data_IF_664926675762
#
_entry.id   IF_664926675762
#
_cell.length_a   1.000
_cell.length_b   1.000
_cell.length_c   1.000
_cell.angle_alpha   90.00
_cell.angle_beta   90.00
_cell.angle_gamma   90.00
#
_symmetry.space_group_name_H-M   'P 1'
#
loop_
_entity.id
_entity.type
_entity.pdbx_description
1 polymer ?
#
# COMPACT_ATOMS: atom_id res chain seq x y z
N UNK A 1 14.83 -9.05 50.81
CA UNK A 1 13.14 -9.17 50.58
C UNK A 1 13.48 -9.58 49.24
N UNK A 2 12.70 -10.46 48.73
CA UNK A 2 12.71 -11.47 47.59
C UNK A 2 11.67 -11.19 47.26
N UNK A 3 12.07 -10.72 45.45
CA UNK A 3 11.04 -10.45 44.79
C UNK A 3 9.71 -11.83 44.43
N UNK A 4 8.63 -11.59 44.67
CA UNK A 4 7.59 -12.68 43.94
C UNK A 4 7.50 -12.84 42.90
N UNK A 5 7.62 -14.54 42.54
CA UNK A 5 7.64 -14.93 41.32
C UNK A 5 6.27 -14.90 40.61
N UNK A 6 7.05 -15.06 39.07
CA UNK A 6 5.69 -14.97 38.07
C UNK A 6 4.35 -15.88 38.20
N UNK A 7 4.56 -16.50 39.31
CA UNK A 7 4.07 -17.92 39.39
C UNK A 7 2.61 -17.21 40.72
N UNK A 8 3.37 -16.48 41.60
CA UNK A 8 2.45 -15.25 42.55
C UNK A 8 1.68 -14.59 42.54
N UNK A 9 1.99 -13.89 40.94
CA UNK A 9 1.24 -12.67 40.41
C UNK A 9 -0.17 -13.38 40.17
N UNK A 10 0.04 -14.32 39.01
CA UNK A 10 -1.26 -14.95 38.94
C UNK A 10 -2.34 -15.43 39.52
N UNK A 11 -1.73 -15.80 41.05
CA UNK A 11 -3.00 -15.84 41.94
C UNK A 11 -3.50 -15.10 42.79
N UNK A 12 -3.48 -13.50 42.75
CA UNK A 12 -3.69 -12.65 43.37
C UNK A 12 -5.06 -12.16 42.63
N UNK A 13 -5.32 -12.19 41.46
CA UNK A 13 -6.28 -12.16 40.70
C UNK A 13 -8.16 -12.45 40.53
N UNK A 14 -7.98 -13.78 41.22
CA UNK A 14 -9.46 -14.46 41.23
C UNK A 14 -10.31 -14.26 42.83
N UNK A 15 -10.73 -13.57 43.44
CA UNK A 15 -11.67 -13.33 44.57
C UNK A 15 -11.94 -11.70 44.59
N UNK A 16 -13.55 -11.27 44.07
CA UNK A 16 -14.03 -10.76 44.87
C UNK A 16 -15.44 -10.92 43.45
N UNK A 17 -16.28 -11.65 43.85
CA UNK A 17 -18.09 -11.91 43.48
C UNK A 17 -18.79 -11.80 44.84
N UNK A 18 -18.92 -10.01 45.18
CA UNK A 18 -20.26 -10.52 46.36
C UNK A 18 -21.84 -9.90 45.24
N UNK A 19 -22.57 -10.97 45.27
CA UNK A 19 -23.86 -11.31 45.07
C UNK A 19 -24.85 -9.98 45.56
N UNK A 20 -25.43 -9.33 45.20
CA UNK A 20 -26.46 -8.71 45.45
C UNK A 20 -28.11 -8.57 44.96
N UNK A 21 -28.68 -9.99 45.30
CA UNK A 21 -29.86 -9.61 45.18
C UNK A 21 -30.67 -9.13 45.81
N UNK A 22 -31.78 -8.12 45.14
CA UNK A 22 -33.28 -7.92 45.64
C UNK A 22 -34.04 -7.41 44.52
N UNK A 23 -35.28 -8.26 44.05
CA UNK A 23 -36.93 -8.07 44.59
C UNK A 23 -37.08 -7.52 43.29
N UNK A 24 -38.51 -7.59 42.50
CA UNK A 24 -39.78 -7.36 41.89
C UNK A 24 -40.33 -6.79 42.46
N UNK A 25 -41.04 -5.89 41.72
CA UNK A 25 -42.59 -5.46 41.15
C UNK A 25 -42.79 -5.18 40.12
N UNK A 26 -44.01 -5.85 39.68
CA UNK A 26 -44.75 -5.67 38.45
C UNK A 26 -45.16 -4.00 38.17
N UNK A 27 -44.87 -3.70 37.26
CA UNK A 27 -46.43 -3.25 36.36
C UNK A 27 -45.98 -3.31 35.19
N UNK A 28 -47.38 -3.97 34.64
CA UNK A 28 -47.27 -4.34 32.75
C UNK A 28 -47.84 -3.05 32.42
N UNK A 29 -47.25 -3.14 31.05
CA UNK A 29 -47.62 -2.13 30.10
C UNK A 29 -46.75 -2.62 28.82
N UNK A 30 -47.98 -3.58 27.87
CA UNK A 30 -47.45 -3.94 26.50
C UNK A 30 -47.36 -2.68 25.92
N UNK A 31 -46.33 -2.51 25.31
CA UNK A 31 -45.91 -1.64 24.10
C UNK A 31 -45.22 -2.37 22.92
N UNK A 32 -45.85 -3.54 22.37
CA UNK A 32 -45.22 -3.99 21.01
C UNK A 32 -44.87 -3.22 20.21
N UNK A 33 -43.86 -2.46 19.83
CA UNK A 33 -42.78 -1.85 19.07
C UNK A 33 -41.69 -3.11 18.66
N UNK A 34 -42.21 -3.67 17.72
CA UNK A 34 -40.48 -4.19 17.47
C UNK A 34 -39.95 -3.21 16.37
N UNK A 35 -38.88 -2.80 17.36
CA UNK A 35 -37.73 -2.13 16.85
C UNK A 35 -37.06 -3.33 15.80
N UNK A 36 -37.11 -2.69 14.41
CA UNK A 36 -36.07 -3.87 13.80
C UNK A 36 -34.97 -2.92 13.65
N UNK A 37 -34.20 -3.75 14.09
CA UNK A 37 -32.76 -4.04 14.03
C UNK A 37 -32.83 -3.03 12.31
N UNK A 38 -31.70 -1.98 12.75
CA UNK A 38 -31.17 -1.93 11.01
C UNK A 38 -30.94 -2.98 10.51
N UNK A 39 -30.98 -4.00 9.38
CA UNK A 39 -30.02 -4.66 8.66
C UNK A 39 -29.48 -3.89 8.16
N UNK A 40 -27.64 -3.92 8.93
CA UNK A 40 -26.49 -3.46 8.33
C UNK A 40 -26.59 -4.30 6.65
N UNK A 41 -27.33 -3.67 5.80
CA UNK A 41 -26.76 -4.12 4.34
C UNK A 41 -25.26 -4.13 4.64
N UNK A 42 -24.24 -5.13 4.09
CA UNK A 42 -22.77 -5.06 3.74
C UNK A 42 -22.80 -4.15 2.52
N UNK A 43 -22.25 -2.92 2.75
CA UNK A 43 -22.06 -2.06 2.47
C UNK A 43 -21.25 -2.54 0.67
N UNK A 44 -21.36 -2.16 -0.49
CA UNK A 44 -21.19 -2.62 -2.18
C UNK A 44 -19.35 -3.06 -2.09
N UNK A 45 -19.18 -3.95 -1.49
CA UNK A 45 -17.24 -3.82 -1.87
C UNK A 45 -16.85 -3.24 -2.85
N UNK A 46 -15.72 -2.47 -2.21
CA UNK A 46 -15.04 -1.14 -2.33
C UNK A 46 -14.59 -1.76 -3.98
N UNK A 47 -14.70 -0.69 -5.30
CA UNK A 47 -14.76 -0.67 -6.04
C UNK A 47 -12.86 -0.69 -6.29
N UNK A 48 -12.79 -1.92 -5.40
CA UNK A 48 -10.71 -1.52 -5.61
C UNK A 48 -10.65 -2.13 -7.88
N UNK A 49 -9.53 -1.48 -8.26
CA UNK A 49 -8.79 -1.48 -9.12
C UNK A 49 -7.77 -2.97 -9.52
N UNK A 50 -7.57 -3.65 -10.12
CA UNK A 50 -6.70 -4.92 -9.93
C UNK A 50 -5.95 -4.13 -11.46
N UNK A 51 -4.21 -4.32 -11.05
CA UNK A 51 -3.20 -3.27 -11.69
C UNK A 51 -2.04 -4.28 -11.60
N UNK A 52 -1.09 -3.83 -12.35
CA UNK A 52 0.38 -5.10 -12.55
C UNK A 52 1.29 -3.54 -12.68
N UNK A 53 2.56 -3.53 -12.32
CA UNK A 53 3.79 -3.19 -12.70
C UNK A 53 3.97 -3.69 -13.88
N UNK A 54 4.29 -2.83 -14.82
CA UNK A 54 4.56 -2.63 -16.29
C UNK A 54 5.62 -3.88 -16.53
N UNK A 55 7.08 -3.97 -15.68
CA UNK A 55 8.09 -4.75 -15.85
C UNK A 55 7.84 -6.54 -15.45
N UNK A 56 6.20 -6.55 -15.44
CA UNK A 56 5.97 -7.99 -15.14
C UNK A 56 5.47 -8.35 -16.51
N UNK A 57 5.38 -7.22 -17.67
CA UNK A 57 5.16 -8.08 -19.23
C UNK A 57 5.99 -7.94 -19.78
N UNK A 58 5.90 -9.27 -21.09
CA UNK A 58 7.47 -9.22 -21.43
C UNK A 58 7.96 -8.23 -22.11
N UNK A 59 9.54 -7.91 -21.71
CA UNK A 59 10.29 -6.94 -22.32
C UNK A 59 10.19 -7.39 -23.60
N UNK A 60 10.25 -8.25 -24.80
CA UNK A 60 10.57 -7.94 -25.95
C UNK A 60 9.35 -7.91 -26.69
N UNK A 61 8.45 -7.58 -26.11
CA UNK A 61 6.93 -6.90 -27.00
C UNK A 61 7.13 -5.19 -26.85
N UNK A 62 7.17 -4.90 -28.18
CA UNK A 62 6.57 -3.29 -28.27
C UNK A 62 5.24 -2.96 -26.90
N UNK A 63 5.84 -1.37 -26.36
CA UNK A 63 4.41 -0.89 -25.51
C UNK A 63 2.99 -1.32 -26.10
N UNK A 64 2.47 -1.11 -26.87
CA UNK A 64 1.74 -1.23 -27.17
C UNK A 64 0.72 -2.76 -27.22
N UNK A 65 1.81 -3.86 -27.43
CA UNK A 65 1.55 -5.24 -27.11
C UNK A 65 1.09 -5.79 -25.87
N UNK A 66 2.43 -5.00 -24.89
CA UNK A 66 2.57 -4.92 -23.76
C UNK A 66 0.82 -4.22 -23.27
N UNK A 67 1.00 -3.46 -23.42
CA UNK A 67 -0.61 -3.11 -22.74
C UNK A 67 -1.70 -3.80 -22.91
N UNK A 68 -1.69 -3.89 -24.46
CA UNK A 68 -3.19 -4.62 -25.16
C UNK A 68 -3.09 -6.51 -23.81
N UNK A 69 -2.03 -6.80 -23.81
CA UNK A 69 -1.63 -8.14 -23.02
C UNK A 69 -1.81 -7.61 -21.59
N UNK A 70 -1.58 -6.62 -21.24
CA UNK A 70 -2.25 -6.04 -19.72
C UNK A 70 -3.85 -6.44 -19.60
N UNK A 71 -4.72 -5.55 -20.60
CA UNK A 71 -5.72 -5.20 -20.87
C UNK A 71 -6.38 -6.63 -21.15
N UNK A 72 -5.96 -7.56 -21.79
CA UNK A 72 -6.70 -8.79 -22.29
C UNK A 72 -6.55 -10.19 -21.13
N UNK A 73 -5.51 -10.00 -20.53
CA UNK A 73 -5.53 -10.92 -19.04
C UNK A 73 -6.43 -10.50 -17.77
N UNK A 74 -7.09 -9.42 -18.24
CA UNK A 74 -7.62 -8.61 -17.11
C UNK A 74 -7.66 -7.67 -16.38
N UNK A 75 -6.24 -6.82 -16.37
CA UNK A 75 -5.73 -5.90 -15.72
C UNK A 75 -6.75 -4.33 -16.17
N UNK A 76 -6.68 -4.00 -14.90
CA UNK A 76 -7.57 -2.44 -15.32
C UNK A 76 -6.59 -1.39 -15.75
N UNK A 77 -5.39 -1.44 -15.12
CA UNK A 77 -4.33 -0.29 -14.61
C UNK A 77 -3.39 -0.80 -14.60
N UNK A 78 -1.96 -0.27 -15.19
CA UNK A 78 -0.71 -0.72 -14.37
C UNK A 78 0.52 0.68 -14.39
N UNK A 79 1.13 0.62 -13.66
CA UNK A 79 2.45 0.98 -12.90
C UNK A 79 3.24 1.50 -14.20
N UNK A 80 3.61 2.10 -14.39
CA UNK A 80 4.78 2.58 -15.41
C UNK A 80 5.82 3.35 -14.50
N UNK A 81 7.26 2.57 -14.95
CA UNK A 81 8.55 2.88 -14.55
C UNK A 81 8.52 4.57 -15.02
N UNK A 82 9.00 5.51 -14.40
CA UNK A 82 9.74 7.19 -14.83
C UNK A 82 10.47 6.72 -16.46
N UNK A 83 9.70 7.31 -17.32
CA UNK A 83 10.46 7.58 -18.63
C UNK A 83 11.20 9.21 -18.61
N UNK A 84 12.60 9.60 -18.60
CA UNK A 84 13.35 10.65 -18.64
C UNK A 84 13.14 11.23 -20.31
N UNK A 85 12.94 10.19 -21.10
CA UNK A 85 13.28 10.59 -22.50
C UNK A 85 11.54 11.14 -22.85
N UNK A 86 11.57 12.04 -23.49
CA UNK A 86 10.14 12.73 -23.54
C UNK A 86 9.51 12.33 -25.05
N UNK A 87 10.59 11.94 -25.87
CA UNK A 87 9.90 11.02 -26.99
C UNK A 87 8.83 10.01 -26.64
N UNK A 88 9.59 8.88 -25.68
CA UNK A 88 9.49 7.62 -24.78
C UNK A 88 8.05 8.14 -24.36
N UNK A 89 7.88 9.12 -23.35
CA UNK A 89 7.17 9.47 -22.59
C UNK A 89 6.01 9.42 -23.43
N UNK A 90 5.93 10.38 -24.52
CA UNK A 90 4.88 10.26 -25.39
C UNK A 90 4.40 9.29 -26.23
N UNK A 91 5.38 8.21 -26.33
CA UNK A 91 5.12 6.70 -27.22
C UNK A 91 4.12 6.14 -26.35
N UNK A 92 4.97 5.88 -24.79
CA UNK A 92 4.55 5.49 -23.56
C UNK A 92 2.47 6.01 -23.73
N UNK A 93 2.51 7.19 -23.29
CA UNK A 93 1.31 7.72 -23.58
C UNK A 93 0.12 7.27 -25.06
N UNK A 94 0.70 6.72 -25.65
CA UNK A 94 -0.14 6.72 -26.86
C UNK A 94 -0.41 5.23 -26.87
N UNK A 95 0.32 4.47 -26.92
CA UNK A 95 0.13 3.27 -26.63
C UNK A 95 -0.69 2.79 -25.47
N UNK A 96 -0.55 2.88 -24.60
CA UNK A 96 -1.62 2.63 -23.35
C UNK A 96 -3.13 3.07 -23.98
N UNK A 97 -3.21 4.72 -24.33
CA UNK A 97 -4.58 5.13 -25.32
C UNK A 97 -5.15 3.86 -25.98
N UNK A 98 -4.00 3.44 -26.91
CA UNK A 98 -5.11 2.88 -27.99
C UNK A 98 -5.39 1.91 -27.59
N UNK A 99 -3.86 1.20 -26.23
CA UNK A 99 -4.82 -0.31 -25.78
C UNK A 99 -5.68 -0.15 -25.10
N UNK A 100 -6.39 0.66 -24.71
CA UNK A 100 -7.29 1.36 -24.24
C UNK A 100 -7.27 0.97 -22.63
N UNK A 101 -5.77 0.70 -21.31
CA UNK A 101 -6.08 0.73 -20.71
C UNK A 101 -5.02 1.81 -19.92
N UNK A 102 -5.42 2.03 -19.08
CA UNK A 102 -4.96 3.43 -17.90
C UNK A 102 -3.71 2.97 -17.20
N UNK A 103 -2.89 3.68 -17.33
CA UNK A 103 -1.90 4.56 -16.66
C UNK A 103 -2.36 4.97 -15.28
N UNK A 104 -1.91 4.40 -14.67
CA UNK A 104 -2.53 4.50 -13.29
C UNK A 104 -1.69 5.47 -12.15
N UNK A 105 -0.58 4.90 -12.30
CA UNK A 105 0.91 5.25 -11.70
C UNK A 105 2.30 5.55 -12.01
N UNK A 106 3.33 6.23 -11.15
CA UNK A 106 4.76 6.25 -11.89
C UNK A 106 5.09 5.51 -10.58
N UNK A 107 6.22 4.80 -10.96
CA UNK A 107 7.04 4.32 -9.95
C UNK A 107 8.51 4.71 -9.84
N UNK A 108 8.85 5.65 -9.08
CA UNK A 108 10.36 6.24 -9.52
C UNK A 108 11.28 5.82 -8.73
N UNK A 109 12.18 5.26 -10.20
CA UNK A 109 13.04 4.68 -10.40
C UNK A 109 14.75 5.24 -10.18
N UNK A 110 14.59 6.01 -8.95
CA UNK A 110 16.17 6.90 -8.51
C UNK A 110 15.99 6.91 -7.55
N UNK A 111 14.95 6.52 -6.37
CA UNK A 111 14.97 6.51 -5.12
C UNK A 111 16.15 5.88 -4.32
N UNK A 112 15.80 4.69 -5.13
CA UNK A 112 17.17 3.38 -4.41
C UNK A 112 18.88 4.05 -5.00
N UNK A 113 18.86 4.62 -5.81
CA UNK A 113 20.45 5.21 -5.91
C UNK A 113 20.76 6.24 -5.86
N UNK A 114 19.46 7.50 -5.25
CA UNK A 114 19.74 9.16 -5.29
C UNK A 114 18.37 8.83 -4.18
N UNK A 115 19.02 8.54 -2.91
CA UNK A 115 18.03 8.74 -1.87
C UNK A 115 17.87 10.13 -1.36
N UNK A 116 16.54 10.68 -0.92
CA UNK A 116 16.15 11.61 -0.06
C UNK A 116 16.63 12.38 0.77
N UNK A 117 17.15 11.41 1.68
CA UNK A 117 18.20 11.12 3.04
C UNK A 117 19.42 11.28 2.88
N UNK A 118 20.36 11.23 1.84
CA UNK A 118 21.47 11.28 1.49
C UNK A 118 22.08 12.56 2.02
N UNK A 119 23.47 12.77 2.79
CA UNK A 119 24.13 13.51 2.81
C UNK A 119 25.17 14.58 2.10
N UNK A 120 25.14 13.85 0.63
CA UNK A 120 25.39 13.95 -0.41
C UNK A 120 24.53 15.01 -1.35
N UNK A 121 24.55 16.36 -1.13
CA UNK A 121 23.64 17.57 -1.50
C UNK A 121 22.91 16.70 -3.41
N UNK A 122 24.71 16.73 -4.18
CA UNK A 122 24.78 15.99 -5.18
C UNK A 122 23.44 14.54 -5.82
N UNK A 123 23.73 13.90 -5.00
CA UNK A 123 22.68 12.62 -4.66
C UNK A 123 21.28 13.05 -4.49
N UNK A 124 21.25 14.41 -3.74
CA UNK A 124 19.94 14.58 -3.73
C UNK A 124 19.27 15.51 -4.28
N UNK A 125 20.14 16.03 -5.19
CA UNK A 125 19.14 16.70 -6.35
C UNK A 125 19.11 15.81 -7.39
N UNK A 126 20.22 15.15 -7.73
CA UNK A 126 19.69 13.60 -8.69
C UNK A 126 18.19 13.30 -8.46
N UNK A 127 17.87 12.94 -7.08
CA UNK A 127 17.17 12.24 -6.79
C UNK A 127 15.57 12.77 -6.79
N UNK A 128 15.35 14.57 -6.20
CA UNK A 128 14.59 15.68 -6.70
C UNK A 128 14.51 15.68 -8.13
N UNK A 129 15.45 15.69 -8.58
CA UNK A 129 15.48 15.53 -10.50
C UNK A 129 14.38 14.55 -11.05
N UNK A 130 14.98 13.48 -10.58
CA UNK A 130 14.28 12.40 -10.85
C UNK A 130 12.62 12.20 -10.11
N UNK A 131 12.55 12.99 -9.20
CA UNK A 131 10.54 12.71 -8.90
C UNK A 131 10.70 14.12 -9.41
N UNK A 132 10.67 14.84 -9.89
CA UNK A 132 10.21 16.00 -10.94
C UNK A 132 10.21 14.93 -12.24
N UNK A 133 10.58 14.41 -12.59
CA UNK A 133 10.50 13.76 -14.08
C UNK A 133 9.46 12.70 -14.15
N UNK A 134 8.97 11.97 -12.89
CA UNK A 134 8.40 11.07 -12.27
C UNK A 134 6.87 12.17 -12.47
N UNK A 135 6.38 13.43 -11.57
CA UNK A 135 5.30 14.40 -11.95
C UNK A 135 5.32 14.55 -12.99
N UNK A 136 6.22 15.05 -13.67
CA UNK A 136 5.86 15.14 -15.23
C UNK A 136 5.19 14.40 -15.63
N UNK A 137 5.75 12.95 -15.81
CA UNK A 137 5.37 11.95 -16.37
C UNK A 137 3.82 11.14 -15.98
N UNK A 138 3.82 11.22 -14.82
CA UNK A 138 2.25 11.15 -14.27
C UNK A 138 1.19 12.16 -14.95
N UNK A 139 1.58 13.30 -14.75
CA UNK A 139 0.89 14.74 -15.54
C UNK A 139 0.59 14.41 -17.12
N UNK A 140 1.77 13.93 -17.35
CA UNK A 140 1.50 13.49 -18.95
C UNK A 140 0.41 11.91 -19.08
N UNK A 141 0.50 11.33 -18.56
CA UNK A 141 0.22 9.77 -18.48
C UNK A 141 -1.69 9.79 -18.12
N UNK A 142 -2.33 10.78 -17.50
CA UNK A 142 -3.20 10.93 -16.33
C UNK A 142 -2.73 10.18 -15.51
N UNK A 143 -1.99 9.73 -14.95
CA UNK A 143 -1.45 9.46 -13.41
C UNK A 143 -1.96 9.94 -11.81
N UNK A 144 -2.42 9.52 -11.48
CA UNK A 144 -2.99 10.36 -10.12
C UNK A 144 -1.47 10.24 -9.15
N UNK A 145 -0.51 9.03 -8.73
CA UNK A 145 0.58 9.00 -8.06
C UNK A 145 1.30 8.86 -8.32
N UNK A 146 2.47 9.07 -8.01
CA UNK A 146 3.84 8.80 -8.22
C UNK A 146 4.41 8.17 -7.09
N UNK A 147 5.12 6.62 -6.83
CA UNK A 147 5.59 5.76 -5.64
C UNK A 147 7.11 6.16 -5.41
N UNK A 148 7.17 6.88 -4.18
CA UNK A 148 9.00 7.03 -3.65
C UNK A 148 9.01 6.33 -2.44
N UNK A 149 10.08 5.52 -2.45
CA UNK A 149 10.78 5.46 -1.36
C UNK A 149 11.52 6.12 -0.63
N UNK A 150 11.04 6.76 0.62
CA UNK A 150 11.59 7.97 1.15
C UNK A 150 12.86 8.67 1.76
N UNK A 151 13.66 7.32 1.67
CA UNK A 151 15.05 7.25 2.57
C UNK A 151 15.45 5.90 2.73
N UNK A 152 16.77 5.89 2.91
CA UNK A 152 17.25 4.65 3.30
C UNK A 152 18.03 5.08 4.89
N UNK A 153 18.10 3.67 5.77
CA UNK A 153 18.90 3.75 6.61
C UNK A 153 20.18 3.09 6.54
N UNK A 154 21.08 3.66 6.76
CA UNK A 154 22.83 2.61 6.77
C UNK A 154 23.38 2.71 7.77
N UNK A 155 24.80 2.80 7.06
CA UNK A 155 26.05 2.81 8.51
C UNK A 155 26.54 4.76 8.53
N UNK A 156 25.98 5.29 7.72
CA UNK A 156 26.17 6.75 7.33
C UNK A 156 24.93 7.52 7.23
N UNK A 157 23.53 6.56 7.45
CA UNK A 157 22.92 8.16 7.15
C UNK A 157 21.59 7.49 8.77
N UNK A 158 21.97 7.97 10.00
CA UNK A 158 20.70 7.64 10.78
C UNK A 158 19.14 7.26 10.62
N UNK A 159 18.39 6.66 11.56
CA UNK A 159 17.16 7.13 11.59
C UNK A 159 16.72 8.49 11.62
N UNK A 160 17.44 9.28 12.37
CA UNK A 160 17.12 10.53 12.56
C UNK A 160 17.14 11.43 11.48
N UNK A 161 18.79 11.31 10.97
CA UNK A 161 19.02 12.31 9.48
C UNK A 161 17.98 11.44 8.51
N UNK A 162 17.77 10.11 8.53
CA UNK A 162 16.62 9.66 7.33
C UNK A 162 15.22 10.22 7.42
N UNK A 163 15.24 10.75 8.44
CA UNK A 163 13.51 10.82 8.99
C UNK A 163 13.35 12.57 8.65
N UNK A 164 14.80 13.73 8.46
CA UNK A 164 14.75 14.73 9.11
C UNK A 164 14.96 15.41 7.27
N UNK A 165 16.12 14.66 6.59
CA UNK A 165 16.26 14.98 5.51
C UNK A 165 15.46 14.73 4.28
N UNK A 166 14.91 13.24 4.39
CA UNK A 166 13.91 12.87 3.32
C UNK A 166 13.17 14.21 3.43
N UNK A 167 12.35 14.31 4.77
CA UNK A 167 10.73 15.29 4.83
C UNK A 167 11.45 16.66 4.67
N UNK A 168 12.63 17.67 4.20
CA UNK A 168 13.36 18.46 4.22
C UNK A 168 12.55 18.35 2.39
N UNK A 169 13.53 17.59 2.04
CA UNK A 169 13.42 17.67 0.67
C UNK A 169 11.91 16.78 -0.16
N UNK A 170 11.34 16.14 0.20
CA UNK A 170 9.59 16.02 0.16
C UNK A 170 9.12 17.06 -0.13
N UNK A 171 9.24 18.07 1.01
CA UNK A 171 8.47 18.94 1.13
C UNK A 171 8.50 20.29 -0.08
N UNK A 172 9.77 20.25 -0.63
CA UNK A 172 10.27 20.74 -1.73
C UNK A 172 9.18 20.51 -3.28
N UNK A 173 9.23 19.52 -3.28
CA UNK A 173 8.09 18.77 -3.98
C UNK A 173 6.80 19.02 -4.28
N UNK A 174 6.26 19.06 -2.62
CA UNK A 174 4.84 19.60 -2.42
C UNK A 174 4.26 20.52 -3.52
N UNK A 175 4.59 21.68 -3.67
CA UNK A 175 4.18 22.83 -4.90
C UNK A 175 3.77 22.04 -6.24
N UNK A 176 5.13 21.36 -6.92
CA UNK A 176 4.78 20.68 -8.13
C UNK A 176 3.94 19.36 -7.86
N UNK A 177 3.86 18.88 -7.10
CA UNK A 177 2.59 17.75 -6.71
C UNK A 177 1.31 18.10 -6.82
N UNK A 178 0.89 19.20 -6.26
CA UNK A 178 -0.28 19.97 -6.03
C UNK A 178 -0.63 20.79 -7.32
N UNK A 179 0.68 21.50 -7.90
CA UNK A 179 0.45 22.01 -9.07
C UNK A 179 -0.11 20.40 -10.40
N UNK A 180 0.12 19.88 -10.58
CA UNK A 180 0.50 18.60 -11.21
C UNK A 180 -0.75 17.43 -10.73
N UNK A 181 -1.56 17.54 -9.97
CA UNK A 181 -2.73 16.98 -9.31
C UNK A 181 -2.28 15.46 -9.28
N UNK A 182 -1.11 15.54 -8.47
CA UNK A 182 -0.42 14.09 -8.89
C UNK A 182 0.33 13.85 -6.94
N UNK A 183 -0.39 13.06 -6.35
CA UNK A 183 0.07 12.68 -5.21
C UNK A 183 1.32 11.56 -4.81
N UNK A 184 2.19 11.96 -4.19
CA UNK A 184 4.00 11.80 -4.02
C UNK A 184 2.97 10.73 -2.57
N UNK A 185 2.94 9.59 -3.25
CA UNK A 185 3.27 8.36 -2.40
C UNK A 185 3.93 7.84 -1.78
N UNK A 186 4.22 7.63 -0.62
CA UNK A 186 5.33 7.14 0.36
C UNK A 186 4.75 5.94 0.20
N UNK A 187 6.17 4.95 0.23
CA UNK A 187 5.99 3.46 0.28
C UNK A 187 6.78 2.72 1.28
N UNK A 188 6.35 1.98 2.74
CA UNK A 188 7.71 1.36 3.33
C UNK A 188 8.26 -0.25 2.59
N UNK A 189 9.52 -0.32 2.82
CA UNK A 189 10.18 -0.72 1.88
C UNK A 189 11.55 -1.64 2.83
N UNK A 190 12.02 -2.52 2.72
CA UNK A 190 13.01 -3.17 3.38
C UNK A 190 14.32 -2.53 3.19
N UNK A 191 14.31 -0.82 3.63
CA UNK A 191 15.33 0.41 3.69
C UNK A 191 15.57 0.41 5.33
N UNK A 192 15.27 -0.12 6.43
CA UNK A 192 15.50 -0.14 7.48
C UNK A 192 14.72 1.12 7.83
N UNK A 193 13.82 1.81 7.25
CA UNK A 193 12.55 3.18 7.60
C UNK A 193 11.04 2.84 7.38
N UNK A 194 10.62 3.34 8.29
CA UNK A 194 9.20 3.23 8.46
C UNK A 194 8.52 1.90 8.85
N UNK A 195 9.70 1.77 9.74
CA UNK A 195 9.64 -0.19 10.19
C UNK A 195 8.10 -0.98 11.07
N UNK A 196 7.22 0.58 11.19
CA UNK A 196 5.93 0.36 11.36
C UNK A 196 4.95 0.93 11.17
N UNK A 197 3.29 0.71 11.23
CA UNK A 197 2.11 1.40 10.48
C UNK A 197 2.30 2.55 11.83
N UNK A 198 2.62 2.64 12.96
CA UNK A 198 2.50 3.91 13.53
C UNK A 198 3.12 5.13 13.48
N UNK A 199 4.52 4.73 13.24
CA UNK A 199 5.55 5.35 12.56
C UNK A 199 4.97 6.08 10.69
N UNK A 200 4.99 5.04 10.00
CA UNK A 200 4.50 5.56 8.74
C UNK A 200 3.48 6.70 9.02
N UNK A 201 2.25 6.59 9.57
CA UNK A 201 1.28 7.44 9.90
C UNK A 201 1.76 8.45 10.13
N UNK A 202 2.51 8.44 11.20
CA UNK A 202 3.30 9.86 11.84
C UNK A 202 3.90 10.73 10.76
N UNK A 203 4.50 10.21 9.88
CA UNK A 203 5.48 10.42 9.11
C UNK A 203 4.81 11.19 7.80
N UNK A 204 3.91 10.80 7.50
CA UNK A 204 2.90 11.13 6.61
C UNK A 204 2.25 12.26 7.06
N UNK A 205 1.40 12.39 8.28
CA UNK A 205 0.80 13.40 8.27
C UNK A 205 1.57 14.91 8.84
N UNK A 206 3.00 14.24 9.18
CA UNK A 206 3.95 15.53 9.48
C UNK A 206 4.16 16.30 8.45
N UNK A 207 3.72 16.24 7.25
CA UNK A 207 3.76 17.09 6.10
C UNK A 207 2.34 17.95 5.72
N UNK A 208 1.45 17.53 6.59
CA UNK A 208 0.04 18.48 6.98
C UNK A 208 -0.42 19.29 5.65
N UNK A 209 -0.26 17.52 4.51
CA UNK A 209 -0.54 17.88 2.98
C UNK A 209 -1.37 17.03 2.20
N UNK A 210 -2.48 17.05 1.54
CA UNK A 210 -3.18 16.35 0.72
C UNK A 210 -2.22 14.94 -0.78
N UNK A 211 -0.67 15.82 -0.46
CA UNK A 211 0.17 15.41 -1.53
C UNK A 211 1.14 14.50 -1.74
N UNK A 212 0.83 14.21 -0.21
CA UNK A 212 1.95 13.16 0.64
C UNK A 212 0.71 12.40 1.21
N UNK A 213 1.27 10.86 0.39
CA UNK A 213 0.07 9.70 1.37
C UNK A 213 1.04 8.38 1.22
N UNK A 214 0.38 7.51 1.55
CA UNK A 214 0.80 5.95 1.43
C UNK A 214 0.13 5.33 0.26
N UNK A 215 2.04 4.31 0.05
CA UNK A 215 1.74 3.73 -0.96
C UNK A 215 2.32 2.48 -0.20
N UNK A 216 0.95 1.54 0.29
CA UNK A 216 1.19 0.40 0.91
C UNK A 216 1.74 -0.84 0.76
N UNK A 217 2.46 -1.91 1.02
CA UNK A 217 2.46 -2.90 0.29
C UNK A 217 2.18 -4.33 1.35
N UNK A 218 1.06 -5.11 0.76
CA UNK A 218 0.96 -5.86 1.67
C UNK A 218 1.86 -7.09 1.88
N UNK A 219 3.04 -7.50 1.23
CA UNK A 219 4.44 -8.17 1.24
C UNK A 219 4.88 -8.22 1.88
N UNK A 220 5.72 -6.68 2.12
CA UNK A 220 6.54 -5.93 2.71
C UNK A 220 6.31 -6.35 4.42
N UNK A 221 5.46 -5.81 4.67
CA UNK A 221 5.94 -5.61 6.10
C UNK A 221 4.66 -7.22 6.59
N UNK A 222 5.03 -8.41 5.97
CA UNK A 222 4.90 -9.94 6.32
C UNK A 222 5.82 -10.40 7.43
N UNK A 223 7.28 -9.49 7.03
CA UNK A 223 8.17 -9.84 7.89
C UNK A 223 7.85 -9.26 9.22
N UNK A 224 7.72 -8.42 9.24
CA UNK A 224 7.86 -7.80 10.63
C UNK A 224 6.06 -7.28 11.37
N UNK A 225 4.98 -8.07 10.77
CA UNK A 225 4.10 -7.88 11.53
C UNK A 225 3.02 -8.34 10.84
N UNK A 226 1.48 -7.61 10.04
CA UNK A 226 0.82 -8.08 9.47
C UNK A 226 -0.37 -7.16 9.21
N UNK A 227 -0.10 -7.17 7.32
CA UNK A 227 -0.93 -6.35 6.99
C UNK A 227 -2.68 -5.72 7.35
N UNK A 228 -3.17 -6.24 7.76
CA UNK A 228 -4.40 -5.93 8.34
C UNK A 228 -4.61 -4.76 9.29
N UNK A 229 -3.57 -5.30 10.21
CA UNK A 229 -3.01 -4.17 11.46
C UNK A 229 -2.60 -2.84 10.53
N UNK A 230 -1.86 -2.53 9.50
CA UNK A 230 -1.06 -1.82 8.85
C UNK A 230 -2.39 -0.83 8.34
N UNK A 231 -2.85 -1.88 7.29
CA UNK A 231 -4.53 -1.30 6.60
C UNK A 231 -5.17 -0.61 7.50
N UNK A 232 -5.33 -1.03 8.93
CA UNK A 232 -6.25 -0.45 9.95
C UNK A 232 -5.57 0.93 10.44
N UNK A 233 -3.95 0.77 10.05
CA UNK A 233 -3.58 2.01 11.14
C UNK A 233 -3.23 3.51 10.52
N UNK A 234 -2.79 2.68 9.12
CA UNK A 234 -3.26 3.82 7.94
C UNK A 234 -4.01 4.42 7.35
N UNK A 235 -5.32 3.41 7.27
CA UNK A 235 -6.73 3.91 7.05
C UNK A 235 -6.63 4.81 5.92
N UNK A 236 -7.22 6.25 5.83
CA UNK A 236 -7.56 6.92 4.45
C UNK A 236 -6.26 7.27 3.88
N UNK A 237 -5.11 6.85 4.63
CA UNK A 237 -3.88 7.78 3.98
C UNK A 237 -3.70 6.55 3.08
N UNK A 238 -4.26 5.80 2.46
CA UNK A 238 -3.62 4.56 1.27
C UNK A 238 -4.37 5.13 0.40
N UNK A 239 -3.27 5.65 -0.53
CA UNK A 239 -3.65 5.60 -1.84
C UNK A 239 -3.89 4.62 -2.73
N UNK A 240 -2.42 3.78 -2.93
CA UNK A 240 -2.35 3.08 -3.93
C UNK A 240 -1.63 1.74 -2.96
N UNK A 241 -1.61 0.31 -3.67
CA UNK A 241 -1.53 -0.68 -2.65
C UNK A 241 -0.66 -1.28 -3.97
N UNK A 242 0.52 -2.12 -3.49
CA UNK A 242 1.16 -2.97 -3.73
C UNK A 242 0.63 -4.19 -3.60
N UNK A 243 0.85 -5.35 -4.33
CA UNK A 243 0.33 -6.37 -3.82
C UNK A 243 1.47 -7.57 -4.40
N UNK A 244 2.00 -8.19 -3.22
CA UNK A 244 2.80 -9.17 -2.93
C UNK A 244 2.46 -10.76 -2.30
N UNK A 245 3.22 -11.59 -2.30
CA UNK A 245 3.12 -12.73 -1.19
C UNK A 245 4.25 -13.25 -1.18
N UNK A 246 4.45 -13.01 0.40
CA UNK A 246 5.49 -13.57 1.73
C UNK A 246 5.04 -14.75 2.23
N UNK A 247 6.41 -15.94 2.07
CA UNK A 247 6.31 -16.83 2.71
C UNK A 247 7.51 -17.47 3.59
N UNK A 248 8.18 -17.02 4.87
CA UNK A 248 8.35 -17.66 5.80
C UNK A 248 8.97 -18.94 5.74
N UNK A 249 10.41 -19.70 5.22
CA UNK A 249 10.91 -20.82 5.78
C UNK A 249 11.57 -21.07 6.71
N UNK A 250 12.05 -22.46 6.94
CA UNK A 250 12.57 -22.75 8.09
C UNK A 250 14.20 -21.95 8.17
N UNK A 251 14.71 -21.67 6.99
CA UNK A 251 15.89 -20.61 7.22
C UNK A 251 15.54 -19.38 5.78
N UNK A 252 15.21 -18.25 6.52
CA UNK A 252 15.10 -17.36 5.33
C UNK A 252 13.52 -17.36 4.86
N UNK A 253 13.24 -17.25 3.54
CA UNK A 253 12.11 -16.79 3.14
C UNK A 253 12.01 -16.30 1.85
N UNK A 254 10.43 -16.77 1.17
CA UNK A 254 10.48 -16.57 -0.32
C UNK A 254 9.70 -15.34 -0.21
N UNK A 255 9.34 -14.73 -1.58
CA UNK A 255 8.69 -14.23 -2.80
C UNK A 255 7.76 -15.30 -3.62
N UNK A 256 6.45 -15.22 -3.58
CA UNK A 256 5.73 -16.49 -4.19
C UNK A 256 4.97 -16.09 -4.39
N UNK A 257 4.06 -16.37 -5.36
CA UNK A 257 2.53 -16.19 -6.14
C UNK A 257 1.57 -15.98 -5.30
N UNK A 258 0.24 -14.60 -5.43
CA UNK A 258 -0.07 -14.30 -4.32
C UNK A 258 -1.25 -15.33 -4.03
N UNK A 259 -1.17 -15.98 -2.62
CA UNK A 259 -2.13 -16.53 -2.29
C UNK A 259 -1.58 -18.18 -1.75
N UNK A 260 -0.07 -17.94 -1.97
CA UNK A 260 0.97 -19.54 -2.04
C UNK A 260 1.87 -18.73 -0.76
N UNK A 261 1.53 -17.86 -0.57
CA UNK A 261 2.83 -17.24 0.72
C UNK A 261 1.68 -17.51 2.30
N UNK A 262 2.18 -16.39 3.41
CA UNK A 262 1.70 -16.53 4.64
C UNK A 262 1.54 -15.36 4.73
N UNK A 263 0.36 -14.54 3.65
CA UNK A 263 -0.89 -13.00 3.74
C UNK A 263 -2.36 -13.48 3.73
N UNK A 264 -2.68 -13.30 5.38
CA UNK A 264 -4.08 -13.56 4.82
C UNK A 264 -4.92 -12.81 4.34
N UNK A 265 -5.29 -13.42 3.24
CA UNK A 265 -5.73 -12.62 2.05
C UNK A 265 -7.29 -12.22 2.64
N UNK A 266 -7.97 -13.06 3.35
CA UNK A 266 -9.32 -12.94 4.02
C UNK A 266 -9.03 -11.43 4.55
N UNK A 267 -8.48 -11.47 5.61
CA UNK A 267 -8.53 -10.30 6.72
C UNK A 267 -7.75 -9.25 6.37
N UNK A 268 -7.13 -8.83 5.06
CA UNK A 268 -6.59 -8.09 3.93
C UNK A 268 -7.76 -7.70 3.34
N UNK A 269 -8.56 -8.37 2.66
CA UNK A 269 -9.93 -7.93 2.31
C UNK A 269 -10.85 -7.38 3.06
N UNK A 270 -11.28 -7.47 4.15
CA UNK A 270 -11.82 -7.27 5.35
C UNK A 270 -11.56 -5.53 5.78
N UNK A 271 -10.00 -5.93 6.01
CA UNK A 271 -9.57 -4.70 6.26
C UNK A 271 -9.26 -3.28 5.21
N UNK A 272 -9.51 -3.41 3.78
CA UNK A 272 -9.90 -2.60 2.92
C UNK A 272 -10.95 -2.40 3.18
N UNK A 273 -11.95 -3.07 3.13
CA UNK A 273 -13.46 -2.64 3.58
C UNK A 273 -13.60 -2.09 4.62
N UNK A 274 -13.32 -2.54 5.60
CA UNK A 274 -13.50 -1.13 6.85
C UNK A 274 -12.95 -0.39 6.86
N UNK A 275 -12.07 0.21 6.46
CA UNK A 275 -11.04 1.29 5.93
C UNK A 275 -11.88 1.81 4.80
N UNK A 276 -12.91 1.56 3.75
CA UNK A 276 -13.28 1.79 2.64
C UNK A 276 -12.41 2.39 1.86
N UNK A 277 -11.74 1.80 1.24
CA UNK A 277 -10.59 1.69 0.07
C UNK A 277 -11.08 1.58 -1.14
N UNK A 278 -10.75 2.13 -1.58
CA UNK A 278 -11.62 1.98 -3.23
C UNK A 278 -10.39 2.25 -4.66
N UNK A 279 -9.20 2.35 -4.22
CA UNK A 279 -8.06 2.66 -4.80
C UNK A 279 -7.87 1.27 -5.99
N UNK A 280 -6.38 1.59 -6.21
CA UNK A 280 -5.88 0.61 -7.45
C UNK A 280 -5.19 -0.07 -6.11
N UNK A 281 -5.25 -1.33 -6.99
CA UNK A 281 -4.00 -2.40 -6.29
C UNK A 281 -3.14 -2.85 -7.36
N UNK A 282 -1.85 -2.62 -7.00
CA UNK A 282 -0.48 -3.19 -8.57
C UNK A 282 -0.19 -4.13 -7.76
N UNK A 283 -0.05 -5.54 -9.18
CA UNK A 283 0.92 -5.86 -8.38
C UNK A 283 2.02 -6.21 -8.58
N UNK A 284 3.14 -6.52 -7.86
CA UNK A 284 4.46 -7.01 -8.27
C UNK A 284 4.92 -8.01 -7.64
N UNK A 285 5.27 -8.91 -8.61
CA UNK A 285 6.04 -10.38 -8.54
C UNK A 285 6.86 -10.09 -10.24
N UNK A 286 7.30 -11.30 -10.32
CA UNK A 286 8.16 -12.09 -11.36
C UNK A 286 7.21 -11.54 -12.43
N UNK A 287 7.96 -11.30 -13.63
CA UNK A 287 6.99 -10.87 -14.68
C UNK A 287 6.88 -12.89 -15.75
N UNK A 288 6.46 -12.39 -16.63
CA UNK A 288 5.96 -13.84 -17.02
C UNK A 288 5.13 -13.53 -18.30
N UNK A 289 4.76 -15.12 -18.83
CA UNK A 289 3.84 -14.72 -19.96
C UNK A 289 1.95 -15.09 -19.78
N UNK A 290 1.76 -14.98 -21.41
CA UNK A 290 0.40 -14.39 -20.97
C UNK A 290 -0.71 -15.51 -20.49
N UNK A 291 0.11 -16.90 -20.15
CA UNK A 291 -0.63 -18.02 -19.31
C UNK A 291 -0.22 -17.31 -17.98
N UNK A 292 0.94 -17.23 -17.20
CA UNK A 292 1.35 -16.89 -16.13
C UNK A 292 0.34 -15.03 -15.78
N UNK A 293 0.03 -14.42 -16.66
CA UNK A 293 -0.32 -13.06 -16.21
C UNK A 293 -2.08 -13.19 -16.11
N UNK A 294 -2.73 -14.01 -16.74
CA UNK A 294 -3.63 -14.71 -16.44
C UNK A 294 -3.82 -15.61 -15.00
N UNK A 295 -2.82 -16.18 -14.89
CA UNK A 295 -3.52 -16.56 -13.13
C UNK A 295 -3.34 -15.78 -12.22
N UNK A 296 -2.25 -14.76 -12.22
CA UNK A 296 -2.06 -13.56 -11.39
C UNK A 296 -3.70 -12.72 -11.59
N UNK A 297 -3.90 -12.43 -12.62
CA UNK A 297 -5.47 -11.64 -12.43
C UNK A 297 -6.39 -12.41 -11.84
N UNK A 298 -6.24 -13.93 -12.13
CA UNK A 298 -7.65 -14.57 -11.76
C UNK A 298 -7.07 -14.62 -9.99
N UNK A 299 -6.18 -14.64 -9.89
CA UNK A 299 -6.02 -14.94 -7.87
C UNK A 299 -6.52 -13.72 -7.68
N UNK A 300 -6.20 -12.54 -7.94
CA UNK A 300 -6.61 -10.94 -7.31
C UNK A 300 -8.05 -11.13 -7.23
N UNK A 301 -9.08 -11.56 -8.59
CA UNK A 301 -10.56 -11.78 -8.38
C UNK A 301 -10.84 -12.24 -7.32
N UNK A 302 -10.13 -13.72 -6.75
CA UNK A 302 -10.61 -14.71 -5.60
C UNK A 302 -10.43 -14.25 -4.73
N UNK A 303 -8.92 -13.88 -4.22
CA UNK A 303 -8.62 -13.29 -2.90
C UNK A 303 -8.76 -11.70 -2.32
N UNK A 304 -9.29 -10.90 -3.53
CA UNK A 304 -9.17 -9.45 -3.37
C UNK A 304 -10.55 -9.19 -3.70
N UNK A 305 -10.88 -9.50 -4.44
CA UNK A 305 -11.76 -8.95 -4.98
C UNK A 305 -13.48 -9.89 -5.06
N UNK A 306 -13.14 -10.62 -4.45
CA UNK A 306 -14.35 -11.88 -4.35
C UNK A 306 -15.00 -11.95 -5.31
N UNK A 307 -14.49 -12.17 -6.42
CA UNK A 307 -15.22 -12.32 -7.78
C UNK A 307 -14.46 -13.79 -8.00
N UNK A 308 -15.78 -14.85 -8.84
CA UNK A 308 -14.80 -16.08 -9.04
C UNK A 308 -14.75 -16.31 -10.65
#
# INVERSE_FOLDING_TARGET
MSQPSRREFLKSSATTACAASLSAAALGRSLSAAARNPRFEPAAPPAIKKGLVFDMLPEKLPYGDRFKLARDVGFEVVQVPTEPDAGKAEEIKKAADVAGIRIDSVMNMDHWKYPLSSSDQKVVETGLAGMRTSLDNAKLWGADAVLLVPAVVDANTSYHDAWQRSQKEIRTLIPLAEERKVVIAIEEVWNKFLLSPLEMAKYIDEFQSPWVQAWFDVGNVVLYGYPQDWIHTLGKRIVKVHLKDFKRKEEGYAWVNLGDGDVNWSAVRQAFADVGYSGSTITELEGGDESYLRDVSGRIDRLLLGRS
#
